data_IF_589754329676
#
_entry.id   IF_589754329676
#
_cell.length_a   1.000
_cell.length_b   1.000
_cell.length_c   1.000
_cell.angle_alpha   90.00
_cell.angle_beta   90.00
_cell.angle_gamma   90.00
#
_symmetry.space_group_name_H-M   'P 1'
#
loop_
_entity.id
_entity.type
_entity.pdbx_description
1 polymer ?
#
# COMPACT_ATOMS: atom_id res chain seq x y z
N UNK A 1 0.84 -4.71 -17.69
CA UNK A 1 0.78 -4.37 -16.61
C UNK A 1 1.72 -4.13 -15.75
N UNK A 2 1.39 -2.55 -14.80
CA UNK A 2 2.45 -2.43 -14.11
C UNK A 2 2.72 -2.41 -12.82
N UNK A 3 3.67 -2.66 -12.67
CA UNK A 3 3.84 -3.12 -10.87
C UNK A 3 4.51 -2.12 -9.89
N UNK A 4 4.13 -1.73 -9.06
CA UNK A 4 5.20 -0.98 -8.00
C UNK A 4 5.17 -1.35 -6.72
N UNK A 5 6.49 -1.80 -6.31
CA UNK A 5 6.93 -1.92 -4.73
C UNK A 5 7.03 -0.75 -4.13
N UNK A 6 6.20 -1.00 -3.15
CA UNK A 6 6.34 0.11 -1.98
C UNK A 6 6.73 -0.35 -0.62
N UNK A 7 8.17 0.23 -0.06
CA UNK A 7 8.19 -0.34 1.20
C UNK A 7 7.37 0.79 2.07
N UNK A 8 6.36 0.24 2.94
CA UNK A 8 5.29 0.64 3.46
C UNK A 8 5.32 1.47 5.10
N UNK A 9 6.60 1.38 5.58
CA UNK A 9 7.41 1.42 6.96
C UNK A 9 8.50 2.10 6.77
N UNK A 10 9.26 3.01 5.25
CA UNK A 10 9.84 4.16 5.30
C UNK A 10 9.09 5.24 5.62
N UNK A 11 9.82 6.30 5.89
CA UNK A 11 9.17 7.51 6.30
C UNK A 11 8.80 8.10 7.70
N UNK A 12 8.75 9.55 7.73
CA UNK A 12 7.94 9.88 9.12
C UNK A 12 6.54 10.01 8.81
N UNK A 13 5.49 9.26 9.91
CA UNK A 13 4.59 9.12 9.82
C UNK A 13 4.00 7.79 8.77
N UNK A 14 4.82 6.46 8.01
CA UNK A 14 4.76 5.28 7.83
C UNK A 14 4.28 4.51 9.23
N UNK A 15 3.06 3.78 9.17
CA UNK A 15 2.85 3.29 7.45
C UNK A 15 1.81 3.97 6.89
N UNK A 16 1.05 4.77 7.72
CA UNK A 16 -0.23 5.25 7.80
C UNK A 16 -0.57 6.51 6.59
N UNK A 17 0.74 7.01 6.27
CA UNK A 17 0.41 8.22 5.32
C UNK A 17 0.92 7.30 3.52
N UNK A 18 1.73 6.53 4.00
CA UNK A 18 1.98 5.15 2.62
C UNK A 18 0.88 4.77 2.61
N UNK A 19 -0.06 4.22 2.94
CA UNK A 19 -1.32 3.37 2.65
C UNK A 19 -2.44 4.38 2.54
N UNK A 20 -2.57 5.85 2.60
CA UNK A 20 -3.17 6.51 2.19
C UNK A 20 -3.10 7.63 0.96
N UNK A 21 -1.61 7.19 0.56
CA UNK A 21 -1.14 7.92 -0.59
C UNK A 21 -1.30 7.01 -1.83
N UNK A 22 -1.40 5.45 -1.53
CA UNK A 22 -1.56 4.17 -2.20
C UNK A 22 -2.48 4.13 -2.80
N UNK A 23 -3.56 4.29 -1.80
CA UNK A 23 -5.10 4.57 -2.17
C UNK A 23 -5.29 5.49 -2.72
N UNK A 24 -5.05 6.32 -2.90
CA UNK A 24 -5.49 7.55 -3.67
C UNK A 24 -5.06 7.13 -5.44
N UNK A 25 -3.54 7.05 -5.20
CA UNK A 25 -3.23 7.01 -6.49
C UNK A 25 -3.62 5.47 -7.27
N UNK A 26 -3.95 4.27 -6.39
CA UNK A 26 -5.10 3.31 -7.09
C UNK A 26 -6.09 3.74 -7.80
N UNK A 27 -6.42 4.56 -7.06
CA UNK A 27 -8.30 5.03 -7.45
C UNK A 27 -7.86 6.06 -8.68
N UNK A 28 -6.82 6.75 -8.87
CA UNK A 28 -6.29 7.58 -10.11
C UNK A 28 -5.37 6.35 -11.38
N UNK A 29 -4.98 5.45 -10.82
CA UNK A 29 -3.92 4.77 -11.87
C UNK A 29 -4.76 3.02 -11.67
N UNK A 30 -5.79 2.64 -12.49
CA UNK A 30 -6.52 1.80 -12.21
C UNK A 30 -5.48 0.14 -13.29
N UNK A 31 -4.56 0.46 -13.68
CA UNK A 31 -3.62 -0.07 -14.56
C UNK A 31 -2.61 -0.59 -13.63
N UNK A 32 -2.35 -0.44 -12.44
CA UNK A 32 -0.81 -0.15 -11.92
C UNK A 32 -1.67 -1.42 -10.67
N UNK A 33 -0.85 -2.17 -10.36
CA UNK A 33 -0.80 -2.80 -9.12
C UNK A 33 0.56 -2.45 -8.13
N UNK A 34 -0.08 -1.81 -6.98
CA UNK A 34 0.78 -1.27 -5.91
C UNK A 34 1.15 -2.89 -4.82
N UNK A 35 1.97 -2.87 -4.57
CA UNK A 35 2.47 -3.87 -3.39
C UNK A 35 3.31 -3.02 -2.38
N UNK A 36 2.70 -3.38 -1.16
CA UNK A 36 3.03 -2.88 0.01
C UNK A 36 3.87 -4.11 1.04
N UNK A 37 5.32 -3.62 1.22
CA UNK A 37 6.29 -4.41 2.36
C UNK A 37 6.26 -3.54 3.30
N UNK A 38 6.14 -4.46 3.99
CA UNK A 38 6.18 -4.32 5.62
C UNK A 38 5.16 -5.03 6.40
N UNK A 39 5.83 -5.04 7.83
CA UNK A 39 4.71 -5.72 8.64
C UNK A 39 3.18 -6.15 8.75
N UNK A 40 2.53 -7.14 8.34
CA UNK A 40 1.38 -7.36 8.33
C UNK A 40 0.45 -7.23 9.03
N UNK A 41 0.54 -7.38 10.41
CA UNK A 41 -0.62 -7.00 11.11
C UNK A 41 -0.98 -5.42 11.34
N UNK A 42 0.11 -4.36 11.09
CA UNK A 42 0.13 -2.86 10.85
C UNK A 42 -0.74 -2.77 9.27
N UNK A 43 -0.23 -3.50 8.48
CA UNK A 43 -0.92 -3.24 7.27
C UNK A 43 -2.27 -3.60 7.04
N UNK A 44 -2.74 -4.81 8.00
CA UNK A 44 -4.15 -5.23 7.56
C UNK A 44 -5.37 -4.58 8.63
N UNK A 45 -4.49 -3.33 9.67
CA UNK A 45 -5.16 -2.81 10.61
C UNK A 45 -5.92 -1.68 9.58
N UNK A 46 -4.60 -0.77 8.63
CA UNK A 46 -5.06 0.20 8.26
C UNK A 46 -5.64 -0.02 6.55
N UNK A 47 -5.67 -1.17 5.62
CA UNK A 47 -6.40 -1.22 4.65
C UNK A 47 -7.30 -1.20 5.02
N UNK A 48 -8.28 -0.99 4.71
CA UNK A 48 -9.69 -0.53 4.98
C UNK A 48 -10.74 -1.89 3.80
N UNK A 49 -9.80 -2.34 2.54
CA UNK A 49 -10.04 -2.75 1.38
C UNK A 49 -9.50 -3.64 0.92
N UNK A 50 -9.95 -5.10 0.51
CA UNK A 50 -8.88 -6.10 -0.55
C UNK A 50 -8.04 -5.55 -1.18
N UNK A 51 -6.76 -4.91 -0.86
CA UNK A 51 -5.86 -5.09 -1.90
C UNK A 51 -4.84 -6.39 -1.49
N UNK A 52 -4.73 -7.03 -2.57
CA UNK A 52 -3.95 -8.44 -2.48
C UNK A 52 -2.61 -8.23 -1.97
N UNK A 53 -2.79 -8.90 -0.10
CA UNK A 53 -0.97 -8.86 0.50
C UNK A 53 -0.33 -9.61 -0.49
N UNK A 54 0.50 -9.91 -1.00
CA UNK A 54 1.07 -10.97 -1.03
C UNK A 54 2.56 -10.84 -0.37
N UNK A 55 2.30 -12.03 0.68
CA UNK A 55 3.48 -12.24 1.90
C UNK A 55 4.79 -12.21 0.90
#
# INVERSE_FOLDING_TARGET
MLKIAIDAMGGDNAPEAIVNGVEQARDEMPDVEFQLYGPVDQLKALIKMICKLIY
#
